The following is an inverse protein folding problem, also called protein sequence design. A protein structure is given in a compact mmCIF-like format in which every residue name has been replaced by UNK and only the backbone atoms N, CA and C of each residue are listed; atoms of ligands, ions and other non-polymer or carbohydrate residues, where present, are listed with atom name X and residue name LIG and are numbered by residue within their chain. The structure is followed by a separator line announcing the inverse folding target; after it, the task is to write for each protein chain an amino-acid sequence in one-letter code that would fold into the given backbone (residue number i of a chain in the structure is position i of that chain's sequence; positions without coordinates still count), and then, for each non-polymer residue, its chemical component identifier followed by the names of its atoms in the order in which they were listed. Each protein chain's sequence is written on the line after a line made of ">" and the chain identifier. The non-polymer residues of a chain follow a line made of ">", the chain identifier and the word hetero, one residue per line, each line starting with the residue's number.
data_IF_157772240488
#
_entry.id   IF_157772240488
#
_cell.length_a   1.000
_cell.length_b   1.000
_cell.length_c   1.000
_cell.angle_alpha   90.00
_cell.angle_beta   90.00
_cell.angle_gamma   90.00
#
_symmetry.space_group_name_H-M   'P 1'
#
loop_
_entity.id
_entity.type
_entity.pdbx_description
1 polymer ?
#
# COMPACT_ATOMS: atom_id res chain seq x y z
N UNK A 1 -26.80 -21.62 30.84
CA UNK A 1 -26.81 -21.34 29.30
C UNK A 1 -25.20 -21.03 29.21
N UNK A 2 -24.09 -21.64 29.00
CA UNK A 2 -22.62 -20.82 28.56
C UNK A 2 -22.96 -20.21 27.35
N UNK A 3 -23.01 -19.27 27.22
CA UNK A 3 -22.83 -18.49 25.68
C UNK A 3 -21.02 -18.89 25.62
N UNK A 4 -21.08 -19.18 24.39
CA UNK A 4 -19.59 -19.38 24.45
C UNK A 4 -19.34 -18.66 23.38
N UNK A 5 -18.59 -17.65 24.24
CA UNK A 5 -17.30 -16.53 23.70
C UNK A 5 -16.43 -17.63 22.51
N UNK A 6 -16.52 -17.21 21.24
CA UNK A 6 -15.88 -17.75 20.11
C UNK A 6 -14.75 -16.30 20.46
N UNK A 7 -13.69 -17.04 20.67
CA UNK A 7 -12.61 -16.82 20.61
C UNK A 7 -12.61 -16.51 19.04
N UNK A 8 -12.62 -14.99 18.95
CA UNK A 8 -12.11 -14.79 17.38
C UNK A 8 -10.61 -14.51 17.64
N UNK A 9 -9.89 -15.43 16.58
CA UNK A 9 -8.81 -15.59 16.62
C UNK A 9 -8.08 -14.57 16.47
N UNK A 10 -7.13 -14.37 17.51
CA UNK A 10 -6.14 -13.17 17.60
C UNK A 10 -5.28 -13.33 16.76
N UNK A 11 -5.53 -12.59 15.73
CA UNK A 11 -4.15 -13.02 14.37
C UNK A 11 -2.47 -13.55 15.57
N UNK A 12 -1.72 -14.61 15.09
CA UNK A 12 -0.49 -14.49 15.16
C UNK A 12 0.28 -14.08 14.23
N UNK A 13 0.55 -12.41 14.77
CA UNK A 13 1.55 -11.38 14.07
C UNK A 13 2.63 -12.29 13.68
N UNK A 14 3.24 -13.01 14.80
CA UNK A 14 4.17 -13.88 14.20
C UNK A 14 4.12 -14.93 12.94
N UNK A 15 3.10 -15.33 12.94
CA UNK A 15 3.06 -16.38 11.53
C UNK A 15 2.60 -15.67 10.24
N UNK A 16 2.33 -14.63 10.44
CA UNK A 16 2.19 -13.44 9.12
C UNK A 16 4.11 -12.76 8.91
N UNK A 17 4.45 -12.28 10.10
CA UNK A 17 5.97 -12.07 10.14
C UNK A 17 6.82 -13.33 9.47
N UNK A 18 6.53 -14.00 9.45
CA UNK A 18 7.21 -15.55 9.22
C UNK A 18 6.58 -15.96 7.97
N UNK A 19 5.48 -15.96 6.91
CA UNK A 19 5.43 -15.68 6.17
C UNK A 19 6.11 -14.91 5.07
N UNK A 20 5.80 -13.39 5.46
CA UNK A 20 6.31 -12.54 4.84
C UNK A 20 7.79 -12.52 4.93
N UNK A 21 8.45 -12.91 5.90
CA UNK A 21 10.02 -12.70 5.92
C UNK A 21 10.47 -14.14 5.54
N UNK A 22 9.82 -15.10 4.54
CA UNK A 22 9.72 -15.62 3.68
C UNK A 22 10.56 -15.74 2.92
N UNK A 23 11.33 -16.20 1.76
CA UNK A 23 11.97 -15.95 0.58
C UNK A 23 10.34 -16.01 -0.31
N UNK A 24 10.88 -14.97 -1.12
CA UNK A 24 9.88 -14.70 -2.11
C UNK A 24 9.84 -15.67 -2.98
N UNK A 25 9.05 -16.70 -3.65
CA UNK A 25 8.99 -17.40 -4.66
C UNK A 25 8.24 -17.38 -5.93
N UNK A 26 6.82 -16.71 -5.21
CA UNK A 26 5.84 -16.55 -6.60
C UNK A 26 4.70 -15.58 -6.16
N UNK A 27 4.12 -15.54 -6.79
CA UNK A 27 3.00 -14.57 -6.21
C UNK A 27 2.01 -15.58 -5.05
N UNK A 28 2.01 -14.90 -3.64
CA UNK A 28 1.14 -15.70 -2.82
C UNK A 28 -0.03 -14.86 -2.32
N UNK A 29 -1.05 -15.20 -1.95
CA UNK A 29 -2.16 -14.61 -0.99
C UNK A 29 -2.31 -15.30 0.50
N UNK A 30 -3.07 -14.81 1.08
CA UNK A 30 -3.59 -14.90 2.35
C UNK A 30 -4.85 -14.06 2.94
N UNK A 31 -6.11 -14.69 3.19
CA UNK A 31 -6.91 -14.16 3.93
C UNK A 31 -6.61 -14.20 5.13
N UNK A 32 -6.57 -12.65 5.75
CA UNK A 32 -6.25 -12.24 6.90
C UNK A 32 -7.66 -11.93 7.59
N UNK A 33 -7.83 -12.12 8.80
CA UNK A 33 -9.57 -11.75 9.50
C UNK A 33 -9.70 -10.31 9.74
N UNK A 34 -8.79 -9.88 9.56
CA UNK A 34 -9.13 -8.39 10.13
C UNK A 34 -8.33 -7.02 9.38
N UNK A 35 -8.59 -6.15 9.48
CA UNK A 35 -7.66 -5.01 8.97
C UNK A 35 -6.45 -5.02 9.42
N UNK A 36 -4.96 -4.96 8.64
CA UNK A 36 -4.02 -4.49 9.27
C UNK A 36 -3.64 -3.65 10.33
N UNK A 37 -3.02 -3.81 11.65
CA UNK A 37 -2.82 -2.80 12.80
C UNK A 37 -1.60 -1.90 12.10
N UNK A 38 -2.27 -0.77 12.70
CA UNK A 38 -0.71 0.23 12.63
C UNK A 38 0.78 0.20 12.82
N UNK A 39 0.99 -1.35 13.45
CA UNK A 39 2.22 -1.44 14.50
C UNK A 39 2.56 -2.88 13.12
N UNK A 40 1.91 -3.18 12.57
CA UNK A 40 2.01 -3.85 11.35
C UNK A 40 2.61 -3.43 10.59
N UNK A 41 1.44 -2.29 9.85
CA UNK A 41 1.39 -1.49 8.37
C UNK A 41 3.03 -0.80 8.91
N UNK A 42 3.54 -0.09 9.97
CA UNK A 42 4.74 0.33 10.55
C UNK A 42 6.13 -0.79 10.21
N UNK A 43 5.78 -2.01 10.32
CA UNK A 43 6.74 -3.12 10.42
C UNK A 43 7.09 -4.01 9.10
N UNK A 44 5.66 -3.78 7.93
CA UNK A 44 6.02 -3.86 6.44
C UNK A 44 7.06 -3.60 5.80
N UNK A 45 7.09 -2.11 5.52
CA UNK A 45 7.81 -1.24 4.83
C UNK A 45 10.09 -1.61 4.88
N UNK A 46 10.36 -2.23 6.19
CA UNK A 46 11.08 -2.19 6.65
C UNK A 46 11.87 -3.76 6.04
N UNK A 47 11.02 -4.72 5.37
CA UNK A 47 11.21 -5.74 5.02
C UNK A 47 11.65 -5.38 3.57
N UNK A 48 13.39 -5.86 3.09
CA UNK A 48 13.59 -6.03 2.25
C UNK A 48 13.39 -6.89 0.71
N UNK A 49 13.18 -6.34 -0.07
CA UNK A 49 13.15 -7.33 -1.22
C UNK A 49 11.91 -8.22 -1.46
N UNK A 50 10.77 -7.68 -1.26
CA UNK A 50 9.45 -7.87 -0.99
C UNK A 50 8.67 -6.47 -1.32
N UNK A 51 7.20 -6.57 -2.17
CA UNK A 51 6.39 -5.96 -1.87
C UNK A 51 5.15 -6.49 -1.09
N UNK A 52 4.71 -6.40 -0.28
CA UNK A 52 3.77 -6.01 0.74
C UNK A 52 2.17 -5.35 0.08
N UNK A 53 1.36 -6.16 -0.23
CA UNK A 53 0.13 -5.23 -0.27
C UNK A 53 -1.00 -5.90 0.42
N UNK A 54 -2.26 -5.30 0.86
CA UNK A 54 -3.28 -5.61 1.03
C UNK A 54 -4.73 -4.85 0.36
N UNK A 55 -5.77 -6.13 -0.09
CA UNK A 55 -6.38 -5.95 -0.76
C UNK A 55 -7.76 -5.71 0.38
N UNK A 56 -8.51 -4.90 0.40
CA UNK A 56 -10.24 -5.37 1.23
C UNK A 56 -11.14 -5.47 0.33
N UNK A 57 -12.22 -6.30 -0.17
CA UNK A 57 -12.89 -6.63 -0.80
C UNK A 57 -14.32 -7.55 -0.59
N UNK A 58 -15.17 -6.80 -0.11
CA UNK A 58 -16.51 -7.71 0.40
C UNK A 58 -16.33 -7.64 1.79
N UNK A 59 -15.92 -7.08 2.51
CA UNK A 59 -15.61 -7.33 4.20
C UNK A 59 -14.01 -8.38 3.92
N UNK A 60 -13.36 -8.94 3.04
CA UNK A 60 -12.51 -10.05 3.94
C UNK A 60 -11.01 -9.16 3.33
N UNK A 61 -10.27 -9.20 4.18
CA UNK A 61 -8.77 -8.63 4.12
C UNK A 61 -7.93 -10.05 3.36
N UNK A 62 -7.26 -9.55 2.15
CA UNK A 62 -6.59 -10.43 1.63
C UNK A 62 -4.83 -9.71 1.76
N UNK A 63 -3.88 -10.63 2.45
CA UNK A 63 -2.71 -10.26 2.16
C UNK A 63 -1.74 -10.73 1.10
N UNK A 64 -1.08 -9.54 0.15
CA UNK A 64 -0.66 -10.30 -1.19
C UNK A 64 0.83 -10.03 -0.82
N UNK A 65 1.38 -11.36 -0.78
CA UNK A 65 3.37 -11.14 -1.11
C UNK A 65 3.54 -11.14 -2.52
N UNK A 66 4.25 -9.91 -3.44
CA UNK A 66 4.15 -9.86 -4.76
C UNK A 66 6.31 -9.81 -4.71
N UNK A 67 6.88 -10.09 -5.79
CA UNK A 67 8.26 -9.61 -6.32
C UNK A 67 8.59 -7.68 -5.89
N UNK A 68 9.58 -7.12 -6.25
CA UNK A 68 10.04 -6.15 -6.05
C UNK A 68 9.61 -5.10 -7.01
N UNK A 69 8.76 -5.71 -7.83
CA UNK A 69 8.28 -5.22 -9.58
C UNK A 69 6.67 -4.93 -9.22
N UNK A 70 6.41 -4.97 -7.92
CA UNK A 70 5.08 -4.61 -7.03
C UNK A 70 4.08 -5.30 -7.46
N UNK A 71 2.59 -5.14 -7.35
CA UNK A 71 1.59 -6.22 -7.29
C UNK A 71 0.86 -5.91 -8.72
N UNK A 72 0.86 -6.96 -9.69
CA UNK A 72 0.07 -7.14 -11.08
C UNK A 72 -1.45 -6.43 -10.99
N UNK A 73 -1.73 -5.44 -11.75
CA UNK A 73 -2.82 -4.70 -12.09
C UNK A 73 -4.10 -6.20 -11.82
N UNK A 74 -3.94 -6.67 -12.67
CA UNK A 74 -4.62 -8.34 -12.67
C UNK A 74 -5.19 -9.22 -11.41
N UNK A 75 -4.46 -8.57 -10.42
CA UNK A 75 -4.22 -9.17 -9.18
C UNK A 75 -5.61 -8.21 -8.10
N UNK A 76 -5.71 -7.24 -9.01
CA UNK A 76 -6.74 -6.12 -7.96
C UNK A 76 -7.90 -6.59 -8.83
N UNK A 77 -8.96 -6.79 -7.61
CA UNK A 77 -10.16 -6.94 -7.93
C UNK A 77 -10.52 -5.43 -8.59
N UNK A 78 -11.85 -5.23 -9.49
CA UNK A 78 -11.62 -4.40 -10.11
C UNK A 78 -12.91 -3.55 -9.02
N UNK A 79 -13.47 -4.62 -7.99
CA UNK A 79 -14.61 -3.76 -6.88
C UNK A 79 -13.82 -3.78 -5.78
N UNK A 80 -12.47 -3.47 -5.63
CA UNK A 80 -11.86 -3.88 -4.56
C UNK A 80 -12.06 -2.08 -3.72
N UNK A 81 -12.42 -2.09 -2.50
CA UNK A 81 -12.70 -1.24 -1.51
C UNK A 81 -11.61 -0.24 -1.04
N UNK A 82 -9.97 -0.97 -1.14
CA UNK A 82 -9.10 -0.64 -0.08
C UNK A 82 -7.78 -1.45 -1.21
N UNK A 83 -6.86 -0.49 -2.00
CA UNK A 83 -5.49 -1.24 -1.86
C UNK A 83 -4.60 -0.38 -1.41
N UNK A 84 -3.79 -0.82 -0.43
CA UNK A 84 -2.56 -1.03 0.18
C UNK A 84 -1.34 -1.71 -0.18
N UNK A 85 -0.42 -0.84 -0.77
CA UNK A 85 1.18 -1.88 -0.81
C UNK A 85 2.16 -0.49 0.43
N UNK A 86 2.81 -1.89 0.29
CA UNK A 86 4.38 -0.88 0.80
C UNK A 86 5.58 -0.50 -0.05
N UNK A 87 5.85 0.64 0.58
CA UNK A 87 6.93 1.39 -0.19
C UNK A 87 8.27 1.21 1.21
N UNK A 88 9.30 0.36 0.26
CA UNK A 88 10.56 -0.28 1.56
C UNK A 88 11.01 0.78 1.72
N UNK A 89 12.07 0.91 2.78
CA UNK A 89 12.65 1.69 3.03
C UNK A 89 14.53 1.32 2.32
N UNK A 90 14.99 2.64 1.73
CA UNK A 90 16.47 2.81 0.88
C UNK A 90 17.11 3.36 1.43
N UNK A 91 18.58 2.40 2.35
CA UNK A 91 19.41 2.98 2.49
C UNK A 91 19.87 3.96 2.27
N UNK A 92 20.15 5.12 3.47
CA UNK A 92 20.70 6.39 3.02
C UNK A 92 19.94 7.36 2.05
N UNK A 93 18.62 7.18 1.73
CA UNK A 93 17.92 7.99 1.14
C UNK A 93 17.02 8.73 2.54
N UNK A 94 16.10 9.89 2.13
CA UNK A 94 14.90 10.42 2.73
C UNK A 94 13.93 9.33 3.20
N UNK A 95 14.09 8.97 4.32
CA UNK A 95 12.35 8.74 4.77
C UNK A 95 11.46 9.01 3.75
N UNK A 96 10.95 9.96 3.40
CA UNK A 96 10.03 11.49 3.02
C UNK A 96 10.08 10.89 1.83
N UNK A 97 10.62 10.02 0.93
CA UNK A 97 10.83 10.18 -0.27
C UNK A 97 9.70 8.76 -0.52
N UNK A 98 9.63 7.64 0.59
CA UNK A 98 8.56 6.36 0.06
C UNK A 98 7.51 6.36 0.76
N UNK A 99 6.99 8.11 0.90
CA UNK A 99 5.66 8.52 1.31
C UNK A 99 5.13 8.98 0.13
N UNK A 100 6.01 9.22 -0.86
CA UNK A 100 5.58 9.41 -2.66
C UNK A 100 5.23 8.79 -3.48
N UNK A 101 3.98 8.50 -3.92
CA UNK A 101 3.21 7.34 -5.17
C UNK A 101 4.44 7.45 -6.34
N UNK A 102 4.72 6.33 -6.23
CA UNK A 102 5.59 6.24 -7.67
C UNK A 102 4.71 6.66 -8.81
N UNK A 103 5.51 6.61 -10.22
CA UNK A 103 4.72 6.15 -11.78
C UNK A 103 4.02 5.18 -11.50
N UNK A 104 4.71 4.07 -11.52
CA UNK A 104 3.95 3.11 -11.26
C UNK A 104 2.69 2.59 -10.34
N UNK A 105 2.66 3.05 -9.57
CA UNK A 105 1.94 3.75 -8.37
C UNK A 105 0.76 4.41 -8.94
N UNK A 106 0.75 5.27 -9.63
CA UNK A 106 -0.53 6.10 -10.57
C UNK A 106 -1.09 5.01 -11.72
N UNK A 107 -0.17 4.55 -12.41
CA UNK A 107 -0.72 3.09 -13.12
C UNK A 107 -1.28 2.58 -13.06
N UNK A 108 -1.23 1.67 -12.01
CA UNK A 108 -1.86 0.41 -11.23
C UNK A 108 -2.79 0.91 -10.36
N UNK A 109 -2.89 2.65 -10.22
CA UNK A 109 -4.13 3.28 -9.23
C UNK A 109 -5.60 2.24 -9.59
N UNK A 110 -6.35 2.05 -8.72
CA UNK A 110 -7.73 1.74 -8.82
C UNK A 110 -8.46 3.14 -8.43
N UNK A 111 -9.28 3.35 -9.47
CA UNK A 111 -10.34 4.42 -9.57
C UNK A 111 -11.52 4.03 -8.62
N UNK A 112 -11.69 3.08 -8.32
CA UNK A 112 -13.02 2.72 -7.11
C UNK A 112 -12.31 2.53 -5.99
N UNK A 113 -11.48 2.76 -5.88
CA UNK A 113 -10.61 1.50 -4.54
C UNK A 113 -10.01 3.08 -3.78
N UNK A 114 -9.84 3.23 -2.61
CA UNK A 114 -8.70 3.79 -1.65
C UNK A 114 -7.55 3.29 -1.77
N UNK A 115 -6.35 3.78 -2.81
CA UNK A 115 -4.82 3.58 -2.95
C UNK A 115 -4.34 4.48 -2.20
N UNK A 116 -3.38 3.33 -1.22
CA UNK A 116 -2.61 3.73 -0.10
C UNK A 116 -1.49 2.96 -0.19
N UNK A 117 -0.42 3.98 0.26
CA UNK A 117 1.05 3.35 0.60
C UNK A 117 1.15 3.44 2.09
N UNK A 118 2.11 2.32 2.67
CA UNK A 118 2.51 2.39 3.82
C UNK A 118 3.77 2.34 4.05
N UNK A 119 4.35 3.19 4.32
CA UNK A 119 6.08 3.34 4.40
C UNK A 119 6.55 3.65 6.05
N UNK A 120 7.53 3.23 6.59
CA UNK A 120 8.24 3.48 7.89
C UNK A 120 7.72 5.15 8.82
N UNK A 121 7.50 5.82 8.31
CA UNK A 121 7.03 7.24 8.67
C UNK A 121 5.48 7.65 8.75
N UNK A 122 4.63 6.97 7.44
CA UNK A 122 3.30 7.28 7.59
C UNK A 122 2.51 6.40 6.32
N UNK A 123 0.78 6.72 6.03
CA UNK A 123 0.63 6.13 5.33
C UNK A 123 0.34 7.51 4.58
N UNK A 124 -0.04 6.88 3.01
CA UNK A 124 -0.28 8.31 2.15
C UNK A 124 -1.59 7.62 1.19
N UNK A 125 -2.55 8.40 0.90
CA UNK A 125 -3.40 7.88 0.13
C UNK A 125 -3.29 8.58 -0.60
N UNK A 126 -3.49 8.28 -1.99
CA UNK A 126 -3.43 8.69 -3.82
C UNK A 126 -4.51 8.76 -4.37
N UNK A 127 -4.77 9.33 -5.29
CA UNK A 127 -6.18 9.46 -6.28
C UNK A 127 -5.45 9.34 -7.82
N UNK A 128 -6.29 8.16 -8.37
CA UNK A 128 -5.91 8.02 -9.66
C UNK A 128 -5.81 9.52 -10.65
N UNK A 129 -4.73 9.84 -11.36
CA UNK A 129 -4.67 10.90 -12.43
C UNK A 129 -5.58 10.49 -13.77
N UNK A 130 -5.77 11.43 -14.63
CA UNK A 130 -5.88 11.30 -16.06
C UNK A 130 -5.60 9.78 -16.72
N UNK A 131 -5.94 9.36 -17.51
CA UNK A 131 -5.69 8.14 -18.20
C UNK A 131 -5.09 9.07 -19.58
N UNK A 132 -4.77 10.18 -19.84
CA UNK A 132 -4.48 10.92 -20.87
C UNK A 132 -2.73 11.17 -20.83
N UNK A 133 -2.58 10.63 -19.56
CA UNK A 133 -1.25 11.00 -18.70
C UNK A 133 -0.63 9.65 -18.55
N UNK A 134 -1.55 8.64 -19.05
CA UNK A 134 -0.55 6.79 -18.74
C UNK A 134 0.74 7.19 -19.69
N UNK A 135 0.98 7.65 -20.87
CA UNK A 135 1.84 7.78 -22.00
C UNK A 135 3.15 8.46 -20.67
N UNK A 136 3.21 9.76 -20.10
CA UNK A 136 3.89 10.22 -19.34
C UNK A 136 4.70 9.65 -18.47
N UNK A 137 3.57 8.92 -17.57
CA UNK A 137 3.50 8.09 -16.28
C UNK A 137 4.95 6.75 -16.99
N UNK A 138 4.61 5.62 -17.70
CA UNK A 138 5.05 5.24 -18.33
C UNK A 138 6.97 5.08 -18.76
N UNK A 139 6.54 6.23 -19.59
CA UNK A 139 8.07 7.10 -19.36
C UNK A 139 8.65 7.43 -18.40
N UNK A 140 7.97 7.67 -17.71
CA UNK A 140 8.67 8.20 -16.19
C UNK A 140 9.21 6.56 -15.71
N UNK A 141 8.18 6.02 -15.64
CA UNK A 141 8.17 4.60 -14.87
C UNK A 141 9.56 4.13 -15.35
N UNK A 142 9.56 4.09 -16.67
CA UNK A 142 10.63 3.05 -17.28
C UNK A 142 12.06 3.55 -16.99
N UNK A 143 12.39 5.25 -16.64
CA UNK A 143 13.28 5.93 -16.89
C UNK A 143 14.13 6.47 -15.61
N UNK A 144 13.34 5.23 -14.00
CA UNK A 144 13.87 5.36 -13.13
C UNK A 144 14.07 6.82 -12.09
N UNK A 145 13.65 8.01 -12.98
CA UNK A 145 14.10 9.15 -12.75
C UNK A 145 13.72 9.84 -11.11
N UNK A 146 12.50 9.14 -10.95
CA UNK A 146 11.89 9.56 -9.50
C UNK A 146 13.18 9.41 -8.66
N UNK A 147 13.75 8.61 -8.70
CA UNK A 147 14.94 7.82 -7.45
C UNK A 147 15.99 8.76 -7.24
N UNK A 148 16.61 9.52 -8.40
CA UNK A 148 17.15 10.46 -8.52
C UNK A 148 17.16 11.99 -8.31
N UNK A 149 15.97 12.50 -8.71
CA UNK A 149 15.15 13.27 -8.65
C UNK A 149 14.06 13.73 -8.08
N UNK A 150 14.12 13.82 -6.74
CA UNK A 150 12.78 14.13 -6.23
C UNK A 150 11.96 16.18 -6.58
N UNK A 151 12.58 16.85 -6.62
CA UNK A 151 11.80 17.81 -6.72
C UNK A 151 11.57 17.74 -8.51
N UNK A 152 11.97 17.40 -9.42
CA UNK A 152 11.36 17.30 -10.92
C UNK A 152 10.23 16.41 -10.80
N UNK A 153 10.60 15.20 -9.88
CA UNK A 153 9.57 14.66 -9.89
C UNK A 153 7.82 15.24 -9.12
N UNK A 154 8.09 15.96 -8.15
CA UNK A 154 6.87 16.57 -7.44
C UNK A 154 6.21 17.67 -8.44
N UNK A 155 7.40 18.17 -9.17
CA UNK A 155 6.70 19.36 -10.34
C UNK A 155 6.30 18.60 -11.66
N UNK A 156 6.44 17.63 -11.72
CA UNK A 156 6.20 16.44 -12.67
C UNK A 156 4.74 16.35 -12.33
N UNK A 157 4.54 15.85 -11.00
CA UNK A 157 3.12 15.23 -10.31
C UNK A 157 2.01 16.41 -10.20
N UNK A 158 2.48 17.67 -9.75
CA UNK A 158 2.00 18.73 -9.78
C UNK A 158 0.83 19.03 -11.64
N UNK A 159 2.10 19.07 -12.51
CA UNK A 159 1.59 19.22 -13.80
C UNK A 159 0.87 18.30 -14.36
N UNK A 160 0.71 16.99 -13.74
CA UNK A 160 -0.46 15.79 -13.67
C UNK A 160 -1.69 16.12 -12.95
N UNK A 161 -1.93 17.26 -11.93
CA UNK A 161 -3.24 17.73 -11.05
C UNK A 161 -2.91 16.04 -10.20
N UNK A 162 -1.60 15.45 -10.01
CA UNK A 162 -1.74 14.44 -9.06
C UNK A 162 -2.11 14.29 -7.78
N UNK A 163 -3.31 13.85 -6.97
CA UNK A 163 -3.44 14.11 -5.71
C UNK A 163 -2.81 12.82 -5.02
N UNK A 164 -2.69 13.50 -3.60
CA UNK A 164 -1.97 12.69 -2.40
C UNK A 164 -2.54 13.41 -1.12
N UNK A 165 -2.22 12.84 -0.38
CA UNK A 165 -2.12 12.69 1.09
C UNK A 165 -1.40 12.31 2.34
N UNK A 166 -0.38 12.77 2.75
CA UNK A 166 0.31 11.74 3.63
C UNK A 166 0.15 12.05 5.06
N UNK A 167 -0.27 10.73 6.16
CA UNK A 167 -0.54 10.91 7.23
C UNK A 167 0.35 10.43 7.92
N UNK A 168 1.19 11.22 8.78
CA UNK A 168 2.10 10.45 9.72
C UNK A 168 1.85 9.88 10.94
N UNK A 169 3.05 8.51 11.16
CA UNK A 169 2.01 7.86 12.18
C UNK A 169 2.03 8.02 13.90
N UNK A 170 3.25 8.99 13.76
CA UNK A 170 3.50 10.00 15.38
C UNK A 170 1.90 10.47 15.52
N UNK A 171 1.35 11.11 14.44
CA UNK A 171 0.13 12.04 14.52
C UNK A 171 -0.80 11.34 14.23
N UNK A 172 -1.51 10.18 13.93
CA UNK A 172 -2.42 9.09 12.98
C UNK A 172 -2.96 8.53 14.24
N UNK A 173 -3.66 8.62 14.74
CA UNK A 173 -5.03 8.10 15.79
C UNK A 173 -5.66 6.80 15.28
N UNK A 174 -5.87 6.03 15.97
CA UNK A 174 -6.23 4.71 15.47
C UNK A 174 -7.66 4.33 15.00
N UNK A 175 -8.56 5.41 15.16
CA UNK A 175 -9.38 5.85 14.50
C UNK A 175 -9.27 6.21 13.30
N UNK A 176 -8.60 7.21 12.88
CA UNK A 176 -8.30 7.46 11.43
C UNK A 176 -7.79 6.57 10.16
N UNK A 177 -7.07 5.57 11.41
CA UNK A 177 -6.60 4.44 10.50
C UNK A 177 -7.64 3.70 10.30
N UNK A 178 -8.51 3.31 11.22
CA UNK A 178 -9.63 2.86 10.78
C UNK A 178 -10.49 3.25 9.97
N UNK A 179 -10.53 4.66 9.82
CA UNK A 179 -11.12 5.04 8.15
C UNK A 179 -11.05 4.41 7.50
N UNK A 180 -9.54 5.30 6.89
CA UNK A 180 -9.03 4.72 5.77
C UNK A 180 -9.20 3.26 5.37
N UNK A 181 -9.02 2.02 6.45
CA UNK A 181 -8.88 1.19 5.72
C UNK A 181 -9.87 0.27 5.80
N UNK A 182 -11.41 1.27 5.83
CA UNK A 182 -12.87 0.93 6.19
C UNK A 182 -13.89 1.76 5.57
N UNK A 183 -13.23 2.75 4.70
CA UNK A 183 -14.20 3.56 3.88
C UNK A 183 -14.50 2.91 2.71
N UNK A 184 -15.88 2.23 3.09
CA UNK A 184 -16.74 1.92 2.12
C UNK A 184 -17.17 3.61 1.39
N UNK A 185 -16.83 3.94 0.49
CA UNK A 185 -17.67 4.70 -0.46
C UNK A 185 -19.04 4.38 -0.63
N UNK A 186 -19.87 5.04 -0.08
CA UNK A 186 -21.53 5.20 -0.09
C UNK A 186 -22.27 6.22 -1.51
#
# INVERSE_FOLDING_TARGET
>A
MKDSEQSIGLYDYAELQSFLAAPFRQLETRQIPQAPSKEFLMWIPTQRHIEVGFVYKSSIWYLVKASDWGIPIWLIPPDADVLLHSHYEIPGQDPIKATIPSAEDFLNASPTAHNLITSTIGLTQFHTVDSLHHLELRAIAESERYRTDIDGYLSFLESLDARYEVYLWEEMSDNQLACLLKSSYK
#
